data_IF_199080973815
#
_entry.id   IF_199080973815
#
_cell.length_a   1.000
_cell.length_b   1.000
_cell.length_c   1.000
_cell.angle_alpha   90.00
_cell.angle_beta   90.00
_cell.angle_gamma   90.00
#
_symmetry.space_group_name_H-M   'P 1'
#
loop_
_entity.id
_entity.type
_entity.pdbx_description
1 polymer ?
#
# COMPACT_ATOMS: atom_id res chain seq x y z
N UNK A 1 19.34 -11.99 -5.72
CA UNK A 1 18.27 -11.21 -4.62
C UNK A 1 16.63 -11.06 -5.51
N UNK A 2 15.90 -11.93 -4.98
CA UNK A 2 14.76 -11.82 -5.24
C UNK A 2 13.93 -10.24 -5.06
N UNK A 3 13.32 -10.19 -6.48
CA UNK A 3 12.81 -8.78 -6.78
C UNK A 3 11.36 -8.98 -6.00
N UNK A 4 11.49 -8.14 -5.01
CA UNK A 4 9.89 -8.04 -4.30
C UNK A 4 8.96 -6.83 -4.86
N UNK A 5 7.94 -7.39 -6.08
CA UNK A 5 6.61 -6.67 -6.60
C UNK A 5 5.75 -6.58 -6.30
N UNK A 6 5.53 -5.66 -4.95
CA UNK A 6 3.79 -4.83 -4.97
C UNK A 6 2.85 -5.97 -3.83
N UNK A 7 1.86 -5.68 -4.52
CA UNK A 7 0.91 -6.31 -4.38
C UNK A 7 0.45 -7.98 -4.10
N UNK A 8 1.09 -8.66 -3.09
CA UNK A 8 1.09 -10.31 -4.15
C UNK A 8 -0.90 -11.16 -4.24
N UNK A 9 -1.23 -10.77 -3.05
CA UNK A 9 -2.37 -11.68 -2.68
C UNK A 9 -3.66 -10.47 -2.27
N UNK A 10 -4.33 -9.70 -3.74
CA UNK A 10 -4.65 -8.90 -3.84
C UNK A 10 -6.60 -9.23 -2.96
N UNK A 11 -6.55 -10.52 -3.31
CA UNK A 11 -8.37 -11.21 -3.26
C UNK A 11 -8.12 -11.31 -2.02
N UNK A 12 -7.21 -12.24 -1.05
CA UNK A 12 -6.86 -12.19 0.45
C UNK A 12 -7.09 -11.34 0.76
N UNK A 13 -6.37 -9.97 0.47
CA UNK A 13 -6.49 -7.94 1.03
C UNK A 13 -7.94 -7.89 1.05
N UNK A 14 -8.51 -8.05 -0.60
CA UNK A 14 -9.71 -7.46 -0.50
C UNK A 14 -11.07 -8.48 0.30
N UNK A 15 -10.42 -10.30 0.65
CA UNK A 15 -11.49 -10.46 1.89
C UNK A 15 -10.96 -10.24 3.51
N UNK A 16 -9.79 -9.38 3.53
CA UNK A 16 -9.58 -9.14 4.79
C UNK A 16 -10.16 -7.81 5.02
N UNK A 17 -9.90 -7.07 3.95
CA UNK A 17 -10.61 -5.63 4.42
C UNK A 17 -11.89 -5.70 4.52
N UNK A 18 -12.83 -6.64 3.48
CA UNK A 18 -14.38 -6.77 3.54
C UNK A 18 -14.73 -7.41 5.13
N UNK A 19 -13.93 -8.88 5.60
CA UNK A 19 -14.29 -9.50 6.75
C UNK A 19 -13.81 -9.53 7.94
N UNK A 20 -12.97 -8.59 7.88
CA UNK A 20 -11.68 -8.31 9.34
C UNK A 20 -11.98 -6.71 9.32
N UNK A 21 -11.72 -5.68 8.48
CA UNK A 21 -12.24 -4.97 8.45
C UNK A 21 -13.48 -4.25 8.41
N UNK A 22 -14.01 -4.41 7.87
CA UNK A 22 -15.84 -4.50 7.96
C UNK A 22 -15.80 -3.09 6.75
N UNK A 23 -15.17 -3.06 5.85
CA UNK A 23 -15.23 -1.96 4.80
C UNK A 23 -16.17 -2.27 3.98
N UNK A 24 -16.83 -1.39 3.22
CA UNK A 24 -17.57 -1.64 2.26
C UNK A 24 -16.92 -2.51 0.82
N UNK A 25 -17.38 -2.69 -0.50
CA UNK A 25 -16.88 -3.22 -0.96
C UNK A 25 -16.52 -1.93 -2.06
N UNK A 26 -17.09 -1.14 -2.29
CA UNK A 26 -16.09 0.15 -2.89
C UNK A 26 -15.08 0.62 -2.53
N UNK A 27 -15.43 1.03 -0.66
CA UNK A 27 -13.77 1.29 -0.06
C UNK A 27 -12.77 0.36 -0.31
N UNK A 28 -12.94 -0.68 0.14
CA UNK A 28 -12.17 -2.18 -0.31
C UNK A 28 -11.31 -2.14 -1.57
N UNK A 29 -12.10 -1.87 -2.50
CA UNK A 29 -11.39 -1.93 -3.88
C UNK A 29 -10.91 -0.37 -4.48
N UNK A 30 -11.23 0.59 -3.53
CA UNK A 30 -10.22 2.12 -3.65
C UNK A 30 -9.05 2.01 -2.61
N UNK A 31 -8.83 0.82 -1.23
CA UNK A 31 -7.94 1.11 -0.92
C UNK A 31 -6.72 -0.13 -1.83
N UNK A 32 -7.37 -0.86 -2.40
CA UNK A 32 -6.42 -2.15 -3.30
C UNK A 32 -5.63 -0.72 -4.64
N UNK A 33 -6.73 0.03 -5.08
CA UNK A 33 -6.67 0.77 -6.18
C UNK A 33 -4.99 2.08 -5.76
N UNK A 34 -5.28 2.43 -4.61
CA UNK A 34 -4.64 3.46 -3.56
C UNK A 34 -3.05 2.69 -3.27
N UNK A 35 -3.12 1.22 -2.96
CA UNK A 35 -2.14 0.62 -2.72
C UNK A 35 -0.72 0.28 -3.92
N UNK A 36 -1.87 -0.12 -5.05
CA UNK A 36 -1.35 -0.42 -6.33
C UNK A 36 -0.76 0.98 -7.02
N UNK A 37 -1.45 2.11 -6.55
CA UNK A 37 -0.94 3.30 -7.48
C UNK A 37 0.46 3.49 -6.10
N UNK A 38 0.47 3.10 -5.17
CA UNK A 38 1.43 3.94 -3.92
C UNK A 38 2.85 3.11 -4.71
N UNK A 39 2.62 1.85 -4.47
CA UNK A 39 3.67 0.66 -5.27
C UNK A 39 3.96 1.56 -6.48
N UNK A 40 3.06 1.53 -7.51
CA UNK A 40 4.08 2.29 -8.94
C UNK A 40 4.67 3.50 -8.51
N UNK A 41 4.96 4.05 -7.39
CA UNK A 41 5.99 5.15 -7.18
C UNK A 41 7.63 4.72 -6.77
N UNK A 42 7.83 3.32 -6.54
CA UNK A 42 9.26 2.73 -6.10
C UNK A 42 9.44 2.00 -7.26
N UNK A 43 9.16 2.41 -9.24
CA UNK A 43 9.49 1.47 -10.04
C UNK A 43 9.77 0.51 -9.70
N UNK A 44 11.33 0.09 -10.50
CA UNK A 44 11.50 -1.22 -10.25
C UNK A 44 12.36 -1.63 -9.11
N UNK A 45 12.13 -0.95 -8.31
CA UNK A 45 12.73 -1.44 -6.90
C UNK A 45 11.28 -2.09 -6.53
N UNK A 46 10.21 -1.71 -6.21
CA UNK A 46 8.52 -2.27 -5.75
C UNK A 46 9.09 -2.16 -4.28
N UNK A 47 8.25 -2.64 -3.64
CA UNK A 47 8.02 -2.48 -1.78
C UNK A 47 8.07 -3.68 -1.30
N UNK A 48 8.95 -4.12 -0.48
CA UNK A 48 8.96 -5.09 0.63
C UNK A 48 7.95 -5.19 1.83
N UNK A 49 6.93 -5.31 1.56
CA UNK A 49 5.66 -5.33 2.71
C UNK A 49 6.46 -6.51 3.76
N UNK A 50 7.26 -7.84 3.89
CA UNK A 50 7.40 -8.17 4.31
C UNK A 50 8.79 -8.34 5.16
N UNK A 51 9.43 -7.49 4.72
CA UNK A 51 11.17 -7.45 5.37
C UNK A 51 11.14 -6.46 6.14
N UNK A 52 10.97 -5.42 5.41
CA UNK A 52 10.44 -3.79 6.09
C UNK A 52 9.55 -3.58 6.89
N UNK A 53 9.98 -2.19 7.68
CA UNK A 53 9.07 -1.56 8.48
C UNK A 53 8.10 -0.99 7.81
N UNK A 54 6.47 -0.56 8.44
CA UNK A 54 6.03 0.10 7.64
C UNK A 54 6.20 1.86 7.41
N UNK A 55 7.37 2.47 8.77
CA UNK A 55 8.04 3.93 8.68
C UNK A 55 9.24 4.02 7.94
N UNK A 56 9.58 3.09 7.84
CA UNK A 56 10.81 2.84 6.27
C UNK A 56 9.89 3.06 4.67
N UNK A 57 8.73 2.19 4.68
CA UNK A 57 8.30 2.24 3.75
C UNK A 57 7.82 3.69 3.22
N UNK A 58 6.82 4.33 4.26
CA UNK A 58 6.43 5.65 4.27
C UNK A 58 7.75 6.69 4.28
N UNK A 59 8.35 6.52 4.75
CA UNK A 59 10.01 7.77 4.52
C UNK A 59 10.04 7.56 3.01
N UNK A 60 10.63 5.97 2.72
CA UNK A 60 11.06 6.15 1.02
C UNK A 60 9.87 6.45 0.43
N UNK A 61 8.71 6.30 0.34
CA UNK A 61 7.93 7.02 -0.38
C UNK A 61 7.89 8.74 -0.33
N UNK A 62 8.01 9.33 0.65
CA UNK A 62 7.70 10.60 1.24
C UNK A 62 9.01 11.01 0.35
N UNK A 63 10.29 10.72 0.52
CA UNK A 63 11.23 11.09 -0.40
C UNK A 63 10.94 11.15 -1.49
N UNK A 64 10.09 10.23 -2.51
CA UNK A 64 10.05 10.80 -4.06
C UNK A 64 9.38 11.46 -4.42
N UNK A 65 9.94 12.23 -5.22
CA UNK A 65 9.28 13.87 -6.07
C UNK A 65 7.92 13.67 -6.28
N UNK A 66 7.72 12.08 -7.25
CA UNK A 66 6.68 12.08 -8.04
C UNK A 66 5.69 11.79 -6.73
N UNK A 67 5.84 11.47 -5.65
CA UNK A 67 4.70 11.45 -4.63
C UNK A 67 4.74 12.85 -3.62
N UNK A 68 5.69 13.57 -3.28
CA UNK A 68 5.60 14.51 -2.60
C UNK A 68 4.95 15.88 -3.28
N UNK A 69 4.56 15.19 -5.24
CA UNK A 69 3.94 17.27 -5.78
C UNK A 69 2.19 16.45 -5.46
N UNK A 70 2.31 15.75 -4.73
CA UNK A 70 0.53 15.19 -4.81
C UNK A 70 0.19 15.93 -3.36
N UNK A 71 -1.46 16.06 -4.04
CA UNK A 71 -2.30 17.10 -2.81
C UNK A 71 -2.08 16.20 -1.55
N UNK A 72 -2.23 17.12 -0.13
CA UNK A 72 -2.10 16.15 0.61
C UNK A 72 -3.48 15.21 0.95
N UNK A 73 -4.63 15.19 0.14
CA UNK A 73 -5.55 14.08 0.58
C UNK A 73 -5.40 12.67 -0.40
N UNK A 74 -4.52 13.23 -1.15
CA UNK A 74 -4.00 12.00 -1.79
C UNK A 74 -2.83 11.33 -1.36
N UNK A 75 -2.04 11.73 -1.12
CA UNK A 75 -0.84 11.23 0.29
C UNK A 75 -1.30 10.69 0.96
N UNK A 76 -2.67 11.08 2.00
CA UNK A 76 -3.18 10.48 3.00
C UNK A 76 -3.70 9.05 2.77
N UNK A 77 -4.72 9.20 1.36
CA UNK A 77 -5.14 7.95 1.17
C UNK A 77 -4.25 7.23 0.54
N UNK A 78 -2.89 7.11 0.50
CA UNK A 78 -2.11 6.15 -0.10
C UNK A 78 -1.28 5.47 1.04
N UNK A 79 -1.19 6.62 2.28
CA UNK A 79 -0.38 5.66 3.31
C UNK A 79 -1.18 5.25 4.17
N UNK A 80 -2.50 5.47 3.78
CA UNK A 80 -3.41 4.91 4.77
C UNK A 80 -3.45 3.35 3.88
N UNK A 81 -3.38 3.16 3.05
CA UNK A 81 -3.63 1.72 1.79
C UNK A 81 -2.93 1.27 1.99
N UNK A 82 -1.06 1.39 2.52
CA UNK A 82 -0.02 0.75 2.64
C UNK A 82 -0.12 0.34 4.23
N UNK A 83 -0.12 1.36 5.03
CA UNK A 83 -0.83 0.58 6.54
C UNK A 83 -1.64 -0.54 6.71
N UNK A 84 -3.00 -0.22 5.99
CA UNK A 84 -3.57 -1.69 5.52
C UNK A 84 -3.27 -2.54 5.35
N UNK A 85 -1.94 -2.72 4.06
CA UNK A 85 -2.00 -3.55 3.03
C UNK A 85 -0.34 -4.21 4.03
N UNK A 86 0.20 -3.40 4.94
CA UNK A 86 1.27 -3.91 5.77
C UNK A 86 0.31 -4.60 7.22
N UNK A 87 -0.17 -4.22 7.58
CA UNK A 87 -0.73 -4.85 8.49
C UNK A 87 -1.87 -6.01 7.97
N UNK A 88 -2.31 -6.01 6.80
CA UNK A 88 -2.67 -7.54 6.21
C UNK A 88 -1.46 -8.78 5.88
N UNK A 89 -0.33 -8.16 5.66
CA UNK A 89 0.92 -9.04 5.67
C UNK A 89 1.61 -9.69 6.86
N UNK A 90 0.87 -9.13 7.97
CA UNK A 90 1.64 -9.03 9.38
C UNK A 90 0.25 -10.33 10.14
N UNK A 91 -0.94 -10.29 9.13
CA UNK A 91 -2.35 -10.60 10.38
C UNK A 91 -1.99 -12.82 10.46
#
# INVERSE_FOLDING_TARGET
>A
KKQVKGIYDKEGFRAWLLNEKKLTKRTSSDIISRCCRGVSFFDSEGVDFYNCEIDEIIMKLERLESFVRLGVSLKSQLRRAFKLYYEYCRR
#
